data_IF_023361346283
#
_entry.id   IF_023361346283
#
_cell.length_a   1.000
_cell.length_b   1.000
_cell.length_c   1.000
_cell.angle_alpha   90.00
_cell.angle_beta   90.00
_cell.angle_gamma   90.00
#
_symmetry.space_group_name_H-M   'P 1'
#
loop_
_entity.id
_entity.type
_entity.pdbx_description
1 polymer ?
#
# COMPACT_ATOMS: atom_id res chain seq x y z
N UNK A 1 -23.66 7.70 -20.95
CA UNK A 1 -24.08 8.12 -18.75
C UNK A 1 -22.94 7.04 -18.39
N UNK A 2 -21.69 7.68 -17.93
CA UNK A 2 -20.73 7.45 -17.32
C UNK A 2 -20.92 6.97 -16.11
N UNK A 3 -21.70 5.87 -15.84
CA UNK A 3 -21.74 5.77 -14.34
C UNK A 3 -20.40 5.06 -14.11
N UNK A 4 -19.54 5.72 -13.78
CA UNK A 4 -18.55 5.41 -13.33
C UNK A 4 -18.54 5.92 -11.65
N UNK A 5 -18.80 4.86 -10.45
CA UNK A 5 -17.79 5.37 -9.28
C UNK A 5 -16.93 5.73 -9.26
N UNK A 6 -16.23 7.18 -8.85
CA UNK A 6 -15.13 7.68 -8.33
C UNK A 6 -13.85 6.49 -8.03
N UNK A 7 -13.09 6.33 -8.59
CA UNK A 7 -11.88 5.26 -8.27
C UNK A 7 -10.56 6.63 -7.71
N UNK A 8 -10.03 6.47 -6.84
CA UNK A 8 -8.94 7.29 -6.63
C UNK A 8 -7.73 6.17 -6.82
N UNK A 9 -6.95 6.53 -8.02
CA UNK A 9 -5.87 6.13 -8.04
C UNK A 9 -4.59 6.68 -7.42
N UNK A 10 -3.70 5.63 -6.91
CA UNK A 10 -2.34 6.11 -6.41
C UNK A 10 -1.43 5.31 -6.81
N UNK A 11 -0.39 6.50 -7.66
CA UNK A 11 0.23 5.93 -8.36
C UNK A 11 1.91 5.99 -7.84
N UNK A 12 2.49 5.08 -7.53
CA UNK A 12 4.03 5.05 -6.81
C UNK A 12 4.91 4.29 -7.35
N UNK A 13 6.22 4.95 -7.47
CA UNK A 13 7.58 4.22 -8.19
C UNK A 13 8.56 4.37 -7.41
N UNK A 14 8.55 2.67 -7.15
CA UNK A 14 9.54 1.95 -5.90
C UNK A 14 10.48 2.45 -6.53
N UNK A 15 11.04 2.85 -7.69
CA UNK A 15 12.83 3.03 -8.25
C UNK A 15 13.10 4.57 -8.17
N UNK A 16 12.01 5.56 -7.13
CA UNK A 16 12.45 6.64 -7.28
C UNK A 16 12.64 6.80 -5.71
N UNK A 17 11.73 6.25 -4.84
CA UNK A 17 12.04 6.08 -3.51
C UNK A 17 12.91 5.08 -2.78
N UNK A 18 13.63 4.64 -1.78
CA UNK A 18 14.34 3.82 -1.42
C UNK A 18 12.94 3.07 -0.17
N UNK A 19 13.28 1.85 0.10
CA UNK A 19 12.47 1.06 0.67
C UNK A 19 11.86 1.45 2.08
N UNK A 20 12.61 1.74 2.81
CA UNK A 20 12.24 2.86 3.89
C UNK A 20 11.48 3.61 4.21
N UNK A 21 11.43 4.31 2.73
CA UNK A 21 10.46 5.94 2.12
C UNK A 21 9.17 5.02 1.79
N UNK A 22 9.13 3.65 0.95
CA UNK A 22 7.64 2.95 0.49
C UNK A 22 7.24 2.42 1.59
N UNK A 23 7.90 1.71 2.58
CA UNK A 23 7.03 0.89 3.55
C UNK A 23 7.13 1.37 4.83
N UNK A 24 7.82 2.47 4.76
CA UNK A 24 7.94 3.20 6.37
C UNK A 24 9.31 2.59 7.05
N UNK A 25 9.57 2.91 7.89
CA UNK A 25 11.10 2.05 8.62
C UNK A 25 10.38 2.66 10.11
N UNK A 26 11.21 2.31 11.02
CA UNK A 26 10.94 2.46 12.02
C UNK A 26 12.35 3.33 12.63
N UNK A 27 12.22 4.44 13.07
CA UNK A 27 13.60 5.48 13.97
C UNK A 27 13.81 4.38 14.69
N UNK A 28 15.70 4.21 15.15
CA UNK A 28 16.28 3.50 15.86
C UNK A 28 16.60 4.13 17.33
N UNK A 29 16.92 5.62 17.05
CA UNK A 29 16.91 6.61 17.73
C UNK A 29 15.91 7.11 18.84
N UNK A 30 14.55 7.29 17.88
CA UNK A 30 13.45 7.89 18.71
C UNK A 30 12.20 6.70 18.59
N UNK A 31 12.58 5.71 18.21
CA UNK A 31 11.67 4.48 18.60
C UNK A 31 10.43 4.94 17.67
N UNK A 32 10.50 5.76 16.83
CA UNK A 32 9.02 5.95 16.00
C UNK A 32 8.84 5.88 14.72
N UNK A 33 7.91 4.97 14.62
CA UNK A 33 7.29 4.75 13.37
C UNK A 33 7.16 5.88 12.53
N UNK A 34 7.66 5.44 11.07
CA UNK A 34 7.63 6.74 9.75
C UNK A 34 6.77 5.71 8.67
N UNK A 35 5.52 6.34 8.55
CA UNK A 35 5.02 6.17 7.38
C UNK A 35 5.42 6.43 6.55
N UNK A 36 5.33 5.25 5.08
CA UNK A 36 5.92 5.53 3.85
C UNK A 36 4.68 5.49 3.26
N UNK A 37 5.07 5.59 1.98
CA UNK A 37 4.45 5.93 0.59
C UNK A 37 3.27 4.80 0.74
N UNK A 38 3.47 3.63 0.59
CA UNK A 38 2.56 2.36 0.74
C UNK A 38 1.82 2.45 2.11
N UNK A 39 2.37 2.74 2.89
CA UNK A 39 1.45 2.62 4.34
C UNK A 39 0.50 4.06 4.68
N UNK A 40 1.01 5.08 4.29
CA UNK A 40 0.61 6.27 4.26
C UNK A 40 -0.94 6.02 3.27
N UNK A 41 -0.46 5.55 1.91
CA UNK A 41 -1.66 5.31 1.11
C UNK A 41 -2.70 4.13 1.67
N UNK A 42 -2.25 2.85 2.17
CA UNK A 42 -2.72 2.03 2.66
C UNK A 42 -3.49 2.39 3.85
N UNK A 43 -3.53 3.30 4.74
CA UNK A 43 -3.97 4.09 5.40
C UNK A 43 -4.99 5.18 5.32
N UNK A 44 -4.43 5.53 4.41
CA UNK A 44 -6.06 6.50 3.44
C UNK A 44 -7.28 5.71 2.73
N UNK A 45 -6.85 4.91 1.90
CA UNK A 45 -8.13 4.22 1.45
C UNK A 45 -8.58 3.12 2.59
N UNK A 46 -8.29 2.58 3.84
CA UNK A 46 -8.59 1.97 4.54
C UNK A 46 -9.45 2.80 5.55
N UNK A 47 -9.14 4.25 5.28
CA UNK A 47 -10.25 5.17 6.24
C UNK A 47 -11.60 5.72 5.37
N UNK A 48 -11.59 5.41 4.26
CA UNK A 48 -11.67 5.78 3.12
C UNK A 48 -13.37 4.82 3.43
N UNK A 49 -14.92 5.36 3.02
CA UNK A 49 -15.91 4.38 2.82
C UNK A 49 -15.66 3.47 1.63
N UNK A 50 -16.56 1.91 2.11
CA UNK A 50 -16.53 1.15 0.97
C UNK A 50 -16.78 1.58 -0.51
N UNK A 51 -18.04 2.26 -0.57
CA UNK A 51 -18.30 2.82 -1.79
C UNK A 51 -17.24 3.62 -2.78
N UNK A 52 -16.48 4.04 -2.40
CA UNK A 52 -14.76 5.06 -2.66
C UNK A 52 -13.88 3.54 -3.03
N UNK A 53 -13.47 3.14 -4.63
CA UNK A 53 -12.90 2.57 -5.02
C UNK A 53 -11.71 2.89 -5.16
N UNK A 54 -10.47 2.60 -4.39
CA UNK A 54 -9.03 2.76 -4.35
C UNK A 54 -8.10 1.64 -5.29
N UNK A 55 -6.88 2.21 -5.74
CA UNK A 55 -6.85 1.64 -7.08
C UNK A 55 -5.05 1.84 -6.36
N UNK A 56 -4.19 1.25 -6.01
CA UNK A 56 -2.73 1.28 -5.92
C UNK A 56 -2.18 0.95 -7.14
N UNK A 57 -1.10 1.79 -7.80
CA UNK A 57 0.05 1.61 -9.00
C UNK A 57 0.69 0.74 -8.28
N UNK A 58 1.47 0.48 -8.44
CA UNK A 58 3.41 0.32 -8.18
C UNK A 58 3.87 0.17 -9.88
N UNK A 59 4.46 1.74 -10.13
CA UNK A 59 5.18 1.73 -11.13
C UNK A 59 6.65 1.25 -11.45
N UNK A 60 6.95 -0.02 -11.69
CA UNK A 60 8.20 0.27 -10.65
C UNK A 60 9.03 -1.26 -10.65
N UNK A 61 10.15 -1.80 -10.97
CA UNK A 61 10.89 -3.08 -10.38
C UNK A 61 10.28 -3.08 -8.97
N UNK A 62 10.28 -4.36 -8.82
CA UNK A 62 9.39 -5.14 -8.09
C UNK A 62 10.62 -6.63 -7.17
N UNK A 63 11.16 -5.86 -5.77
CA UNK A 63 11.61 -6.88 -5.23
C UNK A 63 11.14 -7.65 -4.31
N UNK A 64 11.44 -8.68 -4.17
CA UNK A 64 11.24 -10.06 -3.34
C UNK A 64 10.76 -9.86 -1.67
N UNK A 65 11.74 -9.03 -1.22
CA UNK A 65 11.40 -8.56 0.03
C UNK A 65 10.20 -7.97 0.22
N UNK A 66 9.64 -6.98 -0.19
CA UNK A 66 8.16 -6.26 -0.28
C UNK A 66 7.20 -7.15 -0.75
N UNK A 67 7.24 -7.72 -2.06
CA UNK A 67 6.64 -8.99 -2.69
C UNK A 67 6.16 -9.37 -1.45
N UNK A 68 7.09 -10.09 -0.48
CA UNK A 68 6.36 -11.06 0.47
C UNK A 68 5.22 -10.81 1.65
N UNK A 69 5.90 -9.24 1.72
CA UNK A 69 4.44 -8.56 1.98
C UNK A 69 3.27 -8.09 1.83
N UNK A 70 3.24 -8.02 0.26
CA UNK A 70 2.16 -7.91 -0.54
C UNK A 70 1.48 -8.83 -0.97
N UNK A 71 2.04 -10.44 -0.78
CA UNK A 71 1.74 -11.19 -1.44
C UNK A 71 0.38 -12.05 -0.11
N UNK A 72 0.41 -11.62 1.16
CA UNK A 72 -0.50 -11.30 1.91
C UNK A 72 -1.96 -10.55 1.63
N UNK A 73 -1.42 -9.25 1.11
CA UNK A 73 -2.47 -8.00 0.64
C UNK A 73 -3.23 -8.50 -0.93
N UNK A 74 -2.37 -9.67 -1.76
CA UNK A 74 -2.90 -10.10 -2.67
C UNK A 74 -3.42 -11.38 -2.55
N UNK A 75 -3.72 -12.11 -1.68
CA UNK A 75 -4.44 -13.30 -0.99
C UNK A 75 -5.25 -13.02 -0.45
N UNK A 76 -6.93 -13.97 0.05
CA UNK A 76 -7.77 -13.47 0.04
C UNK A 76 -8.09 -12.80 1.82
N UNK A 77 -6.58 -12.88 2.45
CA UNK A 77 -6.39 -12.55 4.21
C UNK A 77 -6.37 -10.58 3.57
N UNK A 78 -6.04 -9.89 1.96
CA UNK A 78 -6.20 -8.71 1.70
C UNK A 78 -5.28 -7.64 3.58
N UNK A 79 -4.56 -8.20 3.69
CA UNK A 79 -3.66 -7.73 4.82
C UNK A 79 -1.96 -7.66 4.56
N UNK A 80 -1.76 -6.01 5.08
CA UNK A 80 -0.23 -5.79 4.78
C UNK A 80 0.27 -5.97 6.06
N UNK A 81 1.27 -6.54 6.24
CA UNK A 81 1.66 -6.58 7.29
C UNK A 81 2.97 -5.70 6.90
N UNK A 82 3.76 -4.72 7.86
CA UNK A 82 4.44 -3.62 8.11
C UNK A 82 5.70 -4.42 8.91
N UNK A 83 7.00 -4.13 8.67
CA UNK A 83 8.10 -5.02 9.05
C UNK A 83 8.40 -4.26 10.24
N UNK A 84 7.17 -3.20 11.11
CA UNK A 84 6.99 -3.53 12.34
C UNK A 84 6.39 -3.69 13.79
N UNK A 85 5.39 -5.03 12.52
CA UNK A 85 4.46 -5.70 13.38
C UNK A 85 2.83 -5.40 13.11
N UNK A 86 3.26 -3.39 12.49
CA UNK A 86 1.79 -3.59 12.60
C UNK A 86 1.72 -4.07 11.24
N UNK A 87 -0.26 -4.54 11.38
CA UNK A 87 -1.15 -4.98 10.37
C UNK A 87 -2.33 -4.31 10.11
N UNK A 88 -2.36 -3.98 8.69
CA UNK A 88 -3.12 -3.02 8.02
C UNK A 88 -4.36 -3.89 6.90
N UNK A 89 -5.45 -3.90 7.32
CA UNK A 89 -6.48 -5.13 6.57
C UNK A 89 -7.29 -4.26 5.70
N UNK A 90 -7.37 -4.59 4.73
CA UNK A 90 -7.65 -3.76 3.20
C UNK A 90 -9.23 -4.33 2.96
N UNK A 91 -10.01 -3.40 2.21
CA UNK A 91 -11.85 -3.53 2.09
C UNK A 91 -11.81 -4.41 0.91
N UNK A 92 -12.81 -5.13 0.18
CA UNK A 92 -13.08 -5.36 -1.26
C UNK A 92 -12.99 -4.05 -2.36
N UNK A 93 -12.67 -2.81 -1.78
CA UNK A 93 -12.86 -1.86 -2.56
C UNK A 93 -11.47 -0.89 -3.04
N UNK A 94 -10.68 -1.72 -2.29
CA UNK A 94 -9.08 -1.83 -2.94
C UNK A 94 -8.19 -2.59 -3.81
N UNK A 95 -7.74 -2.16 -4.79
CA UNK A 95 -7.23 -3.40 -5.89
C UNK A 95 -5.70 -2.64 -5.94
N UNK A 96 -4.47 -3.55 -5.95
CA UNK A 96 -3.30 -3.56 -6.07
C UNK A 96 -2.74 -4.20 -7.47
N UNK A 97 -1.93 -2.56 -8.37
CA UNK A 97 -1.80 -3.34 -9.83
C UNK A 97 -0.41 -2.91 -9.82
N UNK A 98 0.55 -4.00 -10.17
CA UNK A 98 1.56 -4.20 -10.80
C UNK A 98 2.49 -3.51 -12.22
N UNK A 99 2.78 -2.38 -12.20
CA UNK A 99 3.75 -2.30 -13.69
C UNK A 99 4.71 -2.59 -13.45
N UNK A 100 5.20 -3.88 -14.55
CA UNK A 100 6.64 -4.01 -14.41
C UNK A 100 7.62 -4.08 -16.27
#
# INVERSE_FOLDING_TARGET
>A
KKVGRPIKVHVMNPKASPRKQLLGHMDMDTREWFDGILTAAARQVVKEPLEQHSWIVCDGDVDPEWIESLNSVLDDNRLLTLPSGERIQFGPNVNFVFEC
#
